data_IF_983771259022
#
_entry.id   IF_983771259022
#
_cell.length_a   1.000
_cell.length_b   1.000
_cell.length_c   1.000
_cell.angle_alpha   90.00
_cell.angle_beta   90.00
_cell.angle_gamma   90.00
#
_symmetry.space_group_name_H-M   'P 1'
#
loop_
_entity.id
_entity.type
_entity.pdbx_description
1 polymer ?
#
# COMPACT_ATOMS: atom_id res chain seq x y z
N UNK A 1 -9.46 5.55 11.91
CA UNK A 1 -7.71 5.83 11.88
C UNK A 1 -7.45 7.20 10.76
N UNK A 2 -7.94 6.98 9.50
CA UNK A 2 -7.78 8.12 8.29
C UNK A 2 -8.50 9.68 9.14
N UNK A 3 -9.58 9.51 9.46
CA UNK A 3 -10.45 10.59 9.89
C UNK A 3 -10.26 10.80 11.40
N UNK A 4 -9.07 10.46 11.87
CA UNK A 4 -8.24 10.86 13.50
C UNK A 4 -7.45 11.53 12.87
N UNK A 5 -6.70 11.13 11.68
CA UNK A 5 -5.60 12.04 10.88
C UNK A 5 -5.93 13.14 10.52
N UNK A 6 -6.70 13.10 9.92
CA UNK A 6 -7.72 14.42 9.56
C UNK A 6 -7.96 15.35 10.60
N UNK A 7 -8.17 14.88 11.62
CA UNK A 7 -8.54 16.16 12.72
C UNK A 7 -7.57 16.40 13.65
N UNK A 8 -6.82 15.14 13.51
CA UNK A 8 -5.35 16.07 13.90
C UNK A 8 -4.62 16.80 13.57
N UNK A 9 -4.27 16.72 11.90
CA UNK A 9 -3.91 17.58 11.20
C UNK A 9 -4.26 18.78 10.78
N UNK A 10 -6.00 18.92 11.02
CA UNK A 10 -6.55 19.95 11.22
C UNK A 10 -5.71 21.38 12.68
N UNK A 11 -5.72 20.09 13.73
CA UNK A 11 -5.53 21.13 14.69
C UNK A 11 -3.61 21.63 15.16
N UNK A 12 -3.19 20.61 14.23
CA UNK A 12 -1.54 20.80 13.38
C UNK A 12 -1.37 22.18 12.72
N UNK A 13 -2.61 22.36 11.69
CA UNK A 13 -2.70 23.18 10.99
C UNK A 13 -3.07 24.80 11.79
N UNK A 14 -4.25 24.88 12.27
CA UNK A 14 -4.48 25.49 13.49
C UNK A 14 -3.19 26.21 14.34
N UNK A 15 -2.88 25.52 14.81
CA UNK A 15 -1.31 25.21 15.79
C UNK A 15 -0.39 26.02 15.06
N UNK A 16 0.03 25.46 13.79
CA UNK A 16 1.19 26.11 12.75
C UNK A 16 0.70 27.54 12.24
N UNK A 17 -0.61 28.07 12.22
CA UNK A 17 -0.85 29.02 11.72
C UNK A 17 -1.19 30.03 12.94
N UNK A 18 -1.14 29.95 13.98
CA UNK A 18 -1.38 30.41 15.34
C UNK A 18 0.02 31.34 15.69
N UNK A 19 0.83 30.27 15.27
CA UNK A 19 2.25 30.43 15.31
C UNK A 19 2.89 31.04 14.67
N UNK A 20 2.76 31.30 13.26
CA UNK A 20 2.93 32.39 12.21
C UNK A 20 2.52 33.63 12.11
N UNK A 21 1.12 33.51 12.61
CA UNK A 21 0.19 35.02 13.09
C UNK A 21 1.00 35.36 14.39
N UNK A 22 1.44 35.15 15.41
CA UNK A 22 1.65 35.05 16.78
C UNK A 22 3.02 35.91 16.42
N UNK A 23 4.03 35.37 15.81
CA UNK A 23 4.88 35.86 15.40
C UNK A 23 5.10 37.68 14.88
N UNK A 24 4.20 37.74 14.23
CA UNK A 24 3.92 39.17 13.45
C UNK A 24 2.99 40.18 14.62
N UNK A 25 2.43 39.43 15.39
CA UNK A 25 1.98 40.23 16.30
C UNK A 25 2.47 41.07 17.46
N UNK A 26 3.40 40.28 17.92
CA UNK A 26 4.64 40.94 18.36
C UNK A 26 5.28 42.55 17.76
N UNK A 27 5.12 42.72 16.44
CA UNK A 27 5.16 44.01 15.97
C UNK A 27 4.38 45.27 16.81
N UNK A 28 5.06 46.15 17.18
CA UNK A 28 4.09 47.21 17.69
C UNK A 28 3.54 48.24 16.64
N UNK A 29 2.38 47.81 16.60
CA UNK A 29 1.59 48.31 15.55
C UNK A 29 0.60 49.29 16.43
N UNK A 30 0.58 50.48 16.78
CA UNK A 30 0.02 51.52 16.81
C UNK A 30 -1.10 51.83 15.75
N UNK A 31 -2.26 51.00 16.12
CA UNK A 31 -3.27 51.84 15.65
C UNK A 31 -3.63 52.73 15.89
N UNK A 32 -3.86 54.34 15.51
CA UNK A 32 -3.99 55.21 15.67
C UNK A 32 -5.06 55.62 14.94
N UNK A 33 -6.32 55.39 16.33
CA UNK A 33 -7.27 56.14 15.32
C UNK A 33 -7.62 57.48 15.55
N UNK A 34 -7.25 58.08 14.28
CA UNK A 34 -7.03 59.47 14.22
C UNK A 34 -8.75 59.92 14.06
N UNK A 35 -9.52 60.31 14.90
CA UNK A 35 -10.54 60.80 14.67
C UNK A 35 -11.98 59.96 15.08
N UNK A 36 -13.15 60.28 15.33
CA UNK A 36 -14.33 60.01 16.19
C UNK A 36 -14.73 58.79 14.57
N UNK A 37 -14.15 58.27 13.81
CA UNK A 37 -14.55 57.52 12.87
C UNK A 37 -13.82 55.94 13.23
N UNK A 38 -13.58 56.00 14.59
CA UNK A 38 -13.59 54.48 14.95
C UNK A 38 -14.62 53.59 14.72
N UNK A 39 -13.43 52.52 14.65
CA UNK A 39 -14.20 51.12 14.33
C UNK A 39 -15.86 51.40 14.64
N UNK A 40 -17.40 52.06 14.32
CA UNK A 40 -18.41 51.90 14.72
C UNK A 40 -18.97 50.35 15.28
N UNK A 41 -18.68 49.57 16.17
CA UNK A 41 -19.92 48.41 16.26
C UNK A 41 -20.91 49.22 16.22
N UNK A 42 -21.54 49.29 15.03
CA UNK A 42 -22.63 49.57 14.96
C UNK A 42 -23.66 48.25 15.80
N UNK A 43 -24.37 49.12 16.63
CA UNK A 43 -25.23 48.27 17.97
C UNK A 43 -26.68 47.25 17.00
N UNK A 44 -26.80 47.41 15.36
CA UNK A 44 -27.45 47.35 14.59
C UNK A 44 -26.50 46.36 13.46
N UNK A 45 -26.28 45.64 14.01
CA UNK A 45 -25.25 44.40 13.02
C UNK A 45 -26.29 44.45 11.88
N UNK A 46 -25.77 45.00 11.01
CA UNK A 46 -26.42 44.16 9.43
C UNK A 46 -25.55 43.09 9.48
N UNK A 47 -26.29 42.03 9.47
CA UNK A 47 -25.13 40.56 9.73
C UNK A 47 -24.37 40.48 8.30
N UNK A 48 -23.33 40.14 8.44
CA UNK A 48 -22.21 39.93 7.25
C UNK A 48 -21.60 41.27 6.88
N UNK A 49 -21.95 42.45 7.34
CA UNK A 49 -21.27 43.52 6.44
C UNK A 49 -20.05 44.00 7.57
N UNK A 50 -19.35 44.52 6.55
CA UNK A 50 -18.19 45.47 7.61
C UNK A 50 -17.93 46.78 6.35
N UNK A 51 -17.77 47.30 6.86
CA UNK A 51 -17.66 49.08 6.59
C UNK A 51 -16.00 49.27 6.56
N UNK A 52 -15.09 49.74 5.74
CA UNK A 52 -13.64 49.75 5.76
C UNK A 52 -14.10 51.36 4.94
N UNK A 53 -12.89 52.29 5.67
CA UNK A 53 -12.89 53.59 5.47
C UNK A 53 -11.66 53.97 5.06
N UNK A 54 -11.53 54.21 3.97
CA UNK A 54 -9.89 54.39 3.39
C UNK A 54 -10.13 55.63 2.42
N UNK A 55 -9.01 56.15 2.52
CA UNK A 55 -8.95 57.59 1.20
C UNK A 55 -10.06 57.83 0.55
N UNK A 56 -9.95 57.14 -0.06
CA UNK A 56 -11.23 57.10 -1.39
C UNK A 56 -12.53 56.74 -0.46
N UNK A 57 -12.65 56.69 0.34
CA UNK A 57 -13.91 56.91 0.95
C UNK A 57 -14.61 55.49 1.71
N UNK A 58 -15.87 55.35 1.61
CA UNK A 58 -16.30 54.17 2.89
C UNK A 58 -16.86 53.27 2.01
N UNK A 59 -15.85 51.91 2.04
CA UNK A 59 -17.17 50.73 1.24
C UNK A 59 -17.54 50.08 2.50
N UNK A 60 -18.26 49.48 1.64
CA UNK A 60 -19.51 47.92 2.67
C UNK A 60 -18.38 46.62 1.92
N UNK A 61 -18.57 45.73 2.62
CA UNK A 61 -18.21 44.29 2.13
C UNK A 61 -19.08 43.50 2.96
N UNK A 62 -19.53 42.71 2.15
CA UNK A 62 -20.13 41.27 2.59
C UNK A 62 -19.13 39.95 2.74
N UNK A 63 -19.16 39.83 3.98
CA UNK A 63 -18.68 38.32 4.57
C UNK A 63 -19.66 37.88 4.45
N UNK A 64 -19.64 36.37 3.66
CA UNK A 64 -19.85 35.17 3.65
C UNK A 64 -20.11 34.83 5.01
N UNK A 65 -21.02 34.25 5.55
CA UNK A 65 -21.44 33.61 6.96
C UNK A 65 -19.90 32.52 7.15
N UNK A 66 -19.91 31.08 5.75
CA UNK A 66 -19.06 30.40 5.67
C UNK A 66 -17.43 31.14 6.26
N UNK A 67 -17.67 32.10 5.75
CA UNK A 67 -16.25 33.18 5.74
C UNK A 67 -15.67 33.03 7.43
N UNK A 68 -16.83 34.07 7.79
CA UNK A 68 -16.78 34.48 9.21
C UNK A 68 -16.82 33.62 9.96
N UNK A 69 -17.76 32.15 10.00
CA UNK A 69 -17.59 31.03 10.84
C UNK A 69 -16.00 30.22 10.63
N UNK A 70 -15.28 30.17 9.23
CA UNK A 70 -14.04 29.90 9.51
C UNK A 70 -12.94 30.34 9.90
N UNK A 71 -13.10 31.83 10.17
CA UNK A 71 -12.45 32.89 10.81
C UNK A 71 -11.59 32.39 11.91
N UNK A 72 -10.25 32.49 11.89
CA UNK A 72 -9.25 32.38 12.74
C UNK A 72 -9.49 33.14 14.28
N UNK A 73 -9.84 34.33 13.99
CA UNK A 73 -9.91 35.60 15.54
C UNK A 73 -11.58 35.35 15.07
N UNK A 74 -11.85 35.97 16.13
CA UNK A 74 -13.56 36.03 16.27
C UNK A 74 -13.75 37.85 16.41
N UNK A 75 -12.47 38.26 17.14
CA UNK A 75 -12.92 39.77 17.60
C UNK A 75 -12.41 40.63 16.67
N UNK A 76 -13.33 41.45 16.38
CA UNK A 76 -13.04 42.39 15.44
C UNK A 76 -11.64 43.20 15.41
N UNK A 77 -11.33 44.00 16.60
CA UNK A 77 -10.03 44.43 17.23
C UNK A 77 -8.94 44.01 16.36
N UNK A 78 -9.03 42.64 16.84
CA UNK A 78 -7.81 41.83 16.51
C UNK A 78 -7.79 41.55 15.13
N UNK A 79 -8.66 41.07 14.51
CA UNK A 79 -8.56 41.19 12.88
C UNK A 79 -8.81 42.03 12.35
N UNK A 80 -9.15 43.34 12.52
CA UNK A 80 -8.67 44.67 11.94
C UNK A 80 -7.19 44.82 11.91
N UNK A 81 -6.32 44.31 13.40
CA UNK A 81 -5.03 44.47 13.73
C UNK A 81 -4.21 43.92 12.75
N UNK A 82 -4.54 42.35 12.39
CA UNK A 82 -4.60 41.77 11.51
C UNK A 82 -4.44 41.86 10.46
N UNK A 83 -4.81 42.09 9.71
CA UNK A 83 -5.18 42.59 8.45
C UNK A 83 -4.13 44.04 8.25
N UNK A 84 -4.19 44.37 8.56
CA UNK A 84 -2.80 45.95 8.87
C UNK A 84 -1.55 45.23 8.86
N UNK A 85 -1.15 43.93 9.84
CA UNK A 85 -0.14 43.59 10.10
C UNK A 85 0.31 42.15 8.62
N UNK A 86 -0.83 41.86 8.22
CA UNK A 86 -0.43 41.18 7.28
C UNK A 86 -0.30 41.45 5.91
N UNK A 87 -0.99 42.87 5.84
CA UNK A 87 -0.65 43.63 4.36
C UNK A 87 0.99 44.38 4.34
N UNK A 88 1.38 44.68 5.45
CA UNK A 88 3.07 45.24 5.99
C UNK A 88 3.88 43.48 5.44
N UNK A 89 3.22 42.73 6.30
CA UNK A 89 4.52 41.50 6.61
C UNK A 89 3.46 40.25 6.32
N UNK A 90 3.19 39.69 4.86
CA UNK A 90 2.49 38.71 4.26
C UNK A 90 3.18 37.14 4.74
N UNK A 91 1.90 36.64 4.96
CA UNK A 91 2.02 35.52 5.63
C UNK A 91 3.35 34.12 4.65
N UNK A 92 4.13 33.88 4.42
CA UNK A 92 5.03 33.04 4.31
C UNK A 92 4.52 31.62 4.48
N UNK A 93 4.07 31.12 3.03
CA UNK A 93 3.64 29.55 2.71
C UNK A 93 4.50 28.59 3.10
N UNK A 94 5.94 29.10 2.99
CA UNK A 94 6.49 27.73 3.05
C UNK A 94 7.15 27.69 4.50
N UNK A 95 7.41 28.66 5.39
CA UNK A 95 7.67 28.67 6.83
C UNK A 95 6.18 28.17 7.28
N UNK A 96 4.97 28.36 7.24
CA UNK A 96 3.69 27.68 7.53
C UNK A 96 3.69 26.68 7.74
N UNK A 97 4.16 26.03 6.35
CA UNK A 97 3.99 24.58 5.85
C UNK A 97 5.08 23.90 6.64
N UNK A 98 6.46 24.05 6.36
CA UNK A 98 7.81 23.87 7.46
C UNK A 98 6.75 23.97 8.71
N UNK A 99 6.20 24.55 9.47
CA UNK A 99 5.55 24.46 10.91
C UNK A 99 4.78 23.31 11.29
N UNK A 100 3.82 23.48 9.59
CA UNK A 100 2.98 22.45 10.31
C UNK A 100 3.61 20.86 9.98
N UNK A 101 4.20 20.74 8.98
CA UNK A 101 5.06 19.55 8.43
C UNK A 101 5.73 18.80 10.11
N UNK A 102 6.26 20.38 11.21
CA UNK A 102 6.94 20.18 11.83
C UNK A 102 6.12 19.52 13.20
N UNK A 103 4.66 19.77 13.13
CA UNK A 103 4.31 19.48 14.05
C UNK A 103 3.25 18.24 13.68
N UNK A 104 2.88 17.67 12.40
CA UNK A 104 2.28 16.60 12.26
C UNK A 104 3.55 15.01 12.15
N UNK A 105 4.97 15.73 12.05
CA UNK A 105 6.06 14.79 12.54
C UNK A 105 6.21 14.41 14.06
N UNK A 106 6.34 15.42 15.23
CA UNK A 106 6.08 15.57 16.21
C UNK A 106 4.89 13.93 16.74
N UNK A 107 3.97 15.03 16.10
CA UNK A 107 2.77 13.85 16.48
C UNK A 107 2.56 12.97 15.45
N UNK A 108 3.79 12.04 14.99
CA UNK A 108 4.09 10.41 14.15
C UNK A 108 2.91 10.82 13.38
N UNK A 109 2.33 11.90 12.72
CA UNK A 109 1.14 11.42 11.74
C UNK A 109 2.09 10.90 10.23
N UNK A 110 1.65 9.80 9.63
CA UNK A 110 2.44 9.56 8.18
C UNK A 110 1.64 10.49 7.10
N UNK A 111 1.16 12.25 6.82
CA UNK A 111 1.29 12.64 6.21
C UNK A 111 1.76 14.24 6.09
N UNK A 112 2.06 14.37 4.80
CA UNK A 112 2.62 15.55 4.57
C UNK A 112 1.44 16.76 4.22
N UNK A 113 1.90 18.11 4.64
CA UNK A 113 1.22 19.50 4.66
C UNK A 113 1.50 19.85 3.56
N UNK A 114 0.78 20.54 2.77
CA UNK A 114 0.54 21.90 2.25
C UNK A 114 -0.11 22.78 1.74
N UNK A 115 0.23 24.04 2.14
CA UNK A 115 -0.29 25.36 2.23
C UNK A 115 -0.81 26.15 1.27
N UNK A 116 -1.55 26.51 1.02
CA UNK A 116 -1.90 27.79 -0.07
C UNK A 116 -2.36 29.11 0.79
N UNK A 117 -1.45 30.35 0.20
CA UNK A 117 -2.58 31.22 0.88
C UNK A 117 -3.05 32.32 -0.51
N UNK A 118 -4.22 33.01 -0.28
CA UNK A 118 -4.66 33.73 -1.04
C UNK A 118 -5.11 34.80 -0.49
N UNK A 119 -4.62 36.34 -1.45
CA UNK A 119 -5.25 37.04 -0.63
C UNK A 119 -6.45 38.30 -1.50
N UNK A 120 -7.17 38.81 -1.54
CA UNK A 120 -7.94 39.29 -1.85
C UNK A 120 -7.75 40.89 -1.51
N UNK A 121 -7.43 41.52 -2.95
CA UNK A 121 -7.67 43.20 -2.99
C UNK A 121 -8.52 43.73 -2.36
N UNK A 122 -8.57 44.99 -2.36
CA UNK A 122 -9.89 45.97 -1.88
C UNK A 122 -10.94 46.08 -3.42
N UNK A 123 -10.24 45.46 -4.35
CA UNK A 123 -11.19 45.69 -5.73
C UNK A 123 -11.68 44.76 -5.45
N UNK A 124 -11.71 43.60 -4.86
CA UNK A 124 -12.23 42.49 -4.65
C UNK A 124 -11.22 41.98 -6.35
N UNK A 125 -10.28 42.15 -6.42
CA UNK A 125 -9.73 40.95 -7.60
C UNK A 125 -8.79 40.06 -6.96
N UNK A 126 -9.10 38.84 -7.31
CA UNK A 126 -7.72 37.72 -6.39
C UNK A 126 -6.82 37.61 -7.04
N UNK A 127 -6.00 38.36 -6.45
CA UNK A 127 -4.09 39.20 -6.83
C UNK A 127 -3.35 38.45 -6.76
N UNK A 128 -3.08 38.05 -5.94
CA UNK A 128 -1.81 37.02 -5.18
C UNK A 128 -2.15 35.82 -4.44
N UNK A 129 -1.80 34.86 -4.99
CA UNK A 129 -1.63 33.38 -4.91
C UNK A 129 -0.23 33.22 -4.61
N UNK A 130 -0.60 32.96 -3.63
CA UNK A 130 1.05 31.99 -2.89
C UNK A 130 0.56 30.73 -2.61
N UNK A 131 1.81 29.62 -3.30
CA UNK A 131 1.31 28.11 -2.86
C UNK A 131 3.18 27.36 -2.02
N UNK A 132 2.97 27.14 -1.65
CA UNK A 132 4.15 25.94 -1.11
C UNK A 132 4.74 25.18 -2.04
N UNK A 133 4.16 25.00 -3.73
CA UNK A 133 4.52 23.86 -4.25
C UNK A 133 3.20 23.82 -5.75
N UNK A 134 3.89 24.38 -6.47
CA UNK A 134 3.17 24.83 -7.70
C UNK A 134 2.94 23.76 -8.47
N UNK A 135 3.01 22.60 -8.76
CA UNK A 135 2.34 21.39 -9.39
C UNK A 135 2.05 20.33 -9.09
N UNK A 136 1.87 20.68 -7.79
CA UNK A 136 1.14 18.94 -7.25
C UNK A 136 -0.42 19.57 -6.60
N UNK A 137 -1.08 20.87 -6.49
CA UNK A 137 -2.14 20.79 -5.69
C UNK A 137 -3.29 20.96 -6.35
N UNK A 138 -3.66 20.66 -7.86
CA UNK A 138 -4.49 20.27 -8.26
C UNK A 138 -5.41 18.44 -8.06
N UNK A 139 -4.69 17.99 -7.33
CA UNK A 139 -4.76 16.14 -7.13
C UNK A 139 -5.03 16.33 -5.33
N UNK A 140 -4.83 17.19 -4.98
CA UNK A 140 -5.01 17.24 -3.12
C UNK A 140 -6.24 17.77 -2.72
N UNK A 141 -7.09 16.73 -1.77
CA UNK A 141 -8.20 17.00 -1.11
C UNK A 141 -7.84 18.58 -0.61
N UNK A 142 -8.77 19.40 -0.04
CA UNK A 142 -9.06 20.74 0.81
C UNK A 142 -9.39 20.10 2.51
N UNK A 143 -8.01 19.81 3.25
CA UNK A 143 -8.52 19.89 4.57
C UNK A 143 -9.55 20.36 5.50
N UNK A 144 -8.88 21.83 5.33
CA UNK A 144 -9.59 22.86 6.10
C UNK A 144 -9.36 24.01 5.24
N UNK A 145 -9.90 25.34 5.08
CA UNK A 145 -9.91 26.45 5.10
C UNK A 145 -9.97 27.32 6.10
N UNK A 146 -9.10 28.23 6.26
CA UNK A 146 -8.95 29.55 7.45
C UNK A 146 -8.90 31.02 6.66
N UNK A 147 -9.52 31.77 7.77
CA UNK A 147 -9.38 33.15 6.40
C UNK A 147 -9.08 34.08 8.17
N UNK A 148 -8.77 34.75 7.69
CA UNK A 148 -7.82 36.07 8.46
C UNK A 148 -7.76 37.59 8.32
N UNK A 149 -7.66 38.39 8.97
CA UNK A 149 -8.51 39.44 8.36
C UNK A 149 -9.43 39.92 8.97
N UNK A 150 -10.22 41.46 8.87
CA UNK A 150 -11.32 42.24 9.11
C UNK A 150 -12.12 41.85 8.34
N UNK A 151 -12.02 41.85 6.70
CA UNK A 151 -13.18 41.19 5.53
C UNK A 151 -12.55 39.91 5.11
N UNK A 152 -12.19 38.98 6.16
CA UNK A 152 -11.82 37.80 5.46
C UNK A 152 -11.11 37.90 4.49
N UNK A 153 -9.78 38.67 4.30
CA UNK A 153 -9.38 38.63 2.74
C UNK A 153 -8.17 37.86 2.19
N UNK A 154 -7.94 37.64 3.89
CA UNK A 154 -6.77 36.55 3.56
C UNK A 154 -6.79 35.33 4.17
N UNK A 155 -7.05 34.36 3.03
CA UNK A 155 -7.71 32.92 2.74
C UNK A 155 -6.37 31.97 3.05
N UNK A 156 -6.19 30.70 3.87
CA UNK A 156 -5.61 30.00 3.86
C UNK A 156 -5.85 28.56 3.38
N UNK A 157 -5.65 28.07 2.79
CA UNK A 157 -6.53 26.55 2.53
C UNK A 157 -5.32 25.68 2.67
N UNK A 158 -5.55 24.42 4.08
CA UNK A 158 -4.44 23.29 4.07
C UNK A 158 -4.96 22.47 2.97
N UNK A 159 -3.97 21.58 2.55
CA UNK A 159 -4.17 20.69 1.38
C UNK A 159 -3.15 19.45 2.61
N UNK A 160 -3.67 18.27 2.17
CA UNK A 160 -2.77 17.06 2.66
C UNK A 160 -2.32 15.88 1.74
N UNK A 161 -1.15 15.34 1.78
CA UNK A 161 -1.10 14.35 0.64
C UNK A 161 -0.41 13.20 1.66
N UNK A 162 -1.92 12.12 0.93
CA UNK A 162 -1.29 11.18 1.82
C UNK A 162 0.35 10.17 1.60
N UNK A 163 1.04 9.45 2.04
CA UNK A 163 2.27 8.07 1.22
C UNK A 163 1.56 7.12 0.30
N UNK A 164 2.10 7.07 -0.77
CA UNK A 164 1.54 6.59 -1.92
C UNK A 164 0.94 4.93 -1.39
N UNK A 165 1.56 4.32 -0.36
CA UNK A 165 0.89 3.21 -0.11
C UNK A 165 -0.30 2.98 0.90
N UNK A 166 -0.71 4.34 0.95
CA UNK A 166 -2.43 4.24 1.81
C UNK A 166 -3.46 5.28 0.28
N UNK A 167 -2.89 5.86 -0.26
CA UNK A 167 -3.78 5.71 -1.34
C UNK A 167 -4.07 4.87 -2.37
N UNK A 168 -2.86 4.08 -2.56
CA UNK A 168 -2.89 2.95 -3.64
C UNK A 168 -4.06 1.95 -3.02
N UNK A 169 -4.62 1.72 -1.69
CA UNK A 169 -5.25 0.96 -1.31
C UNK A 169 -6.47 1.85 -0.57
N UNK A 170 -7.63 1.35 -2.16
CA UNK A 170 -8.82 1.54 -1.75
C UNK A 170 -9.53 0.02 -1.52
N UNK A 171 -10.46 0.11 -0.77
CA UNK A 171 -11.13 -0.96 -0.71
C UNK A 171 -11.49 -2.20 -0.97
N UNK A 172 -11.47 -2.33 -2.36
CA UNK A 172 -11.14 -2.93 -3.45
C UNK A 172 -9.82 -3.54 -3.55
N UNK A 173 -8.58 -2.91 -3.33
CA UNK A 173 -7.37 -3.14 -3.64
C UNK A 173 -7.29 -3.92 -2.26
N UNK A 174 -7.86 -3.53 -1.04
CA UNK A 174 -7.10 -4.43 0.28
C UNK A 174 -7.89 -5.55 -0.42
N UNK A 175 -8.90 -6.17 -0.96
CA UNK A 175 -9.50 -7.81 -0.96
C UNK A 175 -8.39 -8.01 -2.13
N UNK A 176 -7.74 -7.24 -2.95
CA UNK A 176 -6.78 -8.01 -4.46
C UNK A 176 -5.46 -8.43 -3.69
N UNK A 177 -5.14 -7.26 -2.15
CA UNK A 177 -3.80 -7.99 -1.22
C UNK A 177 -4.09 -8.90 -0.24
N UNK A 178 -5.25 -9.47 0.22
CA UNK A 178 -5.73 -10.49 0.16
C UNK A 178 -5.66 -11.72 -0.41
N UNK A 179 -6.09 -11.91 -1.45
CA UNK A 179 -6.25 -12.68 -2.48
C UNK A 179 -4.92 -13.92 -2.62
N UNK A 180 -3.71 -12.89 -2.79
CA UNK A 180 -2.31 -14.71 -2.55
C UNK A 180 -2.32 -15.36 -1.49
N UNK A 181 -2.60 -14.49 -0.33
CA UNK A 181 -2.66 -15.07 1.02
C UNK A 181 -3.72 -16.59 1.24
N UNK A 182 -4.90 -15.58 0.61
CA UNK A 182 -5.93 -16.64 0.61
C UNK A 182 -5.41 -18.22 -0.53
N UNK A 183 -5.01 -17.76 -1.78
CA UNK A 183 -4.49 -18.33 -2.55
C UNK A 183 -3.29 -19.39 -2.22
N UNK A 184 -2.91 -18.62 -1.55
CA UNK A 184 -1.68 -19.67 -0.54
C UNK A 184 -2.16 -20.51 1.04
N UNK A 185 -2.92 -19.97 1.35
CA UNK A 185 -3.92 -20.57 2.34
C UNK A 185 -4.55 -22.00 2.10
N UNK A 186 -5.13 -21.49 0.67
CA UNK A 186 -5.72 -22.92 0.02
C UNK A 186 -4.61 -23.57 -0.73
N UNK A 187 -3.82 -23.23 -1.65
CA UNK A 187 -2.45 -24.39 -1.91
C UNK A 187 -1.75 -25.46 -0.67
N UNK A 188 -1.68 -24.28 0.46
CA UNK A 188 -1.62 -25.43 1.55
C UNK A 188 -2.65 -26.45 2.18
N UNK A 189 -4.20 -26.00 2.08
CA UNK A 189 -4.80 -27.42 2.28
C UNK A 189 -5.07 -27.93 1.53
N UNK A 190 -5.21 -27.98 0.27
CA UNK A 190 -5.09 -28.67 -0.83
C UNK A 190 -4.04 -29.53 -1.29
N UNK A 191 -2.63 -28.81 -1.31
CA UNK A 191 -1.74 -29.88 -1.64
C UNK A 191 -1.52 -30.95 -1.05
N UNK A 192 -1.69 -31.71 0.38
CA UNK A 192 -1.72 -33.34 0.22
C UNK A 192 -2.61 -33.58 0.13
N UNK A 193 -3.91 -33.38 -0.55
CA UNK A 193 -5.10 -33.68 -0.84
C UNK A 193 -4.58 -34.03 -2.61
N UNK A 194 -3.75 -33.29 -2.99
CA UNK A 194 -3.64 -33.35 -4.54
C UNK A 194 -2.64 -34.31 -4.36
N UNK A 195 -1.40 -34.39 -4.06
CA UNK A 195 -0.21 -34.80 -3.85
C UNK A 195 -0.69 -36.68 -3.47
N UNK A 196 -1.82 -36.82 -2.66
CA UNK A 196 -2.29 -38.58 -2.65
C UNK A 196 -3.08 -38.61 -3.60
N UNK A 197 -3.80 -38.12 -4.36
CA UNK A 197 -4.58 -38.29 -5.77
C UNK A 197 -3.31 -38.33 -6.62
N UNK A 198 -2.68 -37.58 -6.85
CA UNK A 198 -1.46 -37.62 -7.81
C UNK A 198 -0.68 -39.52 -7.35
N UNK A 199 -0.52 -39.52 -6.08
CA UNK A 199 0.82 -40.67 -5.76
C UNK A 199 -0.45 -42.13 -6.28
N UNK A 200 -1.72 -41.57 -5.98
CA UNK A 200 -2.56 -42.69 -6.09
C UNK A 200 -3.02 -42.98 -7.69
N UNK A 201 -3.03 -41.77 -8.44
CA UNK A 201 -3.48 -42.05 -9.52
C UNK A 201 -1.93 -42.47 -10.59
N UNK A 202 -0.54 -42.25 -10.54
CA UNK A 202 0.60 -42.96 -10.48
C UNK A 202 0.68 -44.65 -10.39
N UNK A 203 -0.01 -44.84 -8.90
CA UNK A 203 0.38 -45.99 -8.20
C UNK A 203 -0.31 -46.90 -9.19
N UNK A 204 -1.50 -46.70 -9.37
CA UNK A 204 -2.75 -47.47 -9.98
C UNK A 204 -2.31 -48.14 -11.39
N UNK A 205 -1.56 -46.85 -12.13
CA UNK A 205 -0.98 -47.30 -13.57
C UNK A 205 0.26 -48.12 -13.52
N UNK A 206 1.02 -47.35 -12.54
CA UNK A 206 2.17 -49.05 -12.24
C UNK A 206 1.84 -50.30 -11.98
N UNK A 207 0.53 -50.38 -11.19
CA UNK A 207 -0.10 -51.72 -10.92
C UNK A 207 -0.69 -52.16 -11.84
N UNK A 208 -1.21 -51.59 -12.78
CA UNK A 208 -2.01 -51.85 -13.88
C UNK A 208 -1.12 -53.03 -15.19
N UNK A 209 0.37 -51.88 -15.11
CA UNK A 209 1.44 -52.13 -15.98
C UNK A 209 2.02 -53.68 -15.35
N UNK A 210 2.39 -53.59 -14.02
CA UNK A 210 2.88 -54.79 -13.84
C UNK A 210 2.26 -56.12 -14.09
N UNK A 211 0.57 -55.73 -13.60
CA UNK A 211 -0.34 -56.89 -13.90
C UNK A 211 0.04 -57.37 -15.24
N UNK A 212 -0.44 -56.92 -16.46
CA UNK A 212 -0.37 -56.58 -17.62
C UNK A 212 1.14 -57.32 -18.08
N UNK A 213 2.01 -57.10 -17.34
CA UNK A 213 3.72 -57.89 -18.38
C UNK A 213 3.26 -59.08 -17.54
N UNK A 214 3.07 -59.17 -16.37
CA UNK A 214 2.91 -60.60 -15.51
C UNK A 214 2.22 -61.40 -16.19
N UNK A 215 0.60 -60.88 -16.30
CA UNK A 215 -0.17 -62.11 -17.24
C UNK A 215 0.51 -62.14 -18.91
N UNK A 216 0.79 -61.48 -19.40
CA UNK A 216 1.55 -61.88 -20.87
C UNK A 216 3.38 -62.83 -20.73
N UNK A 217 3.53 -62.42 -19.76
CA UNK A 217 5.05 -63.71 -19.02
C UNK A 217 4.14 -64.93 -18.71
N UNK A 218 3.01 -65.29 -18.54
CA UNK A 218 2.58 -66.57 -17.81
C UNK A 218 2.20 -67.33 -19.26
N UNK A 219 1.33 -66.29 -19.95
CA UNK A 219 0.65 -66.65 -21.28
C UNK A 219 2.15 -67.05 -22.14
N UNK A 220 3.04 -66.97 -22.37
CA UNK A 220 4.73 -66.79 -23.12
C UNK A 220 4.89 -68.54 -21.98
N UNK A 221 4.99 -68.18 -20.92
CA UNK A 221 5.41 -69.51 -20.25
C UNK A 221 4.68 -70.69 -20.91
N UNK A 222 3.52 -70.48 -20.92
CA UNK A 222 2.51 -72.06 -20.81
C UNK A 222 3.28 -72.45 -22.18
N UNK A 223 3.87 -71.96 -22.87
CA UNK A 223 4.28 -72.56 -24.85
C UNK A 223 5.83 -73.54 -24.32
N UNK A 224 6.46 -72.61 -23.52
CA UNK A 224 7.55 -73.49 -23.73
C UNK A 224 8.06 -74.15 -21.98
N UNK A 225 7.63 -75.41 -22.04
CA UNK A 225 7.99 -76.20 -20.67
C UNK A 225 9.27 -77.10 -21.86
N UNK A 226 10.37 -76.08 -21.69
CA UNK A 226 11.36 -76.48 -22.31
C UNK A 226 12.02 -77.69 -20.89
N UNK A 227 12.59 -78.51 -21.29
CA UNK A 227 12.72 -79.69 -20.18
C UNK A 227 14.21 -78.83 -19.76
N UNK A 228 14.19 -79.22 -18.42
CA UNK A 228 15.53 -78.69 -17.62
C UNK A 228 16.44 -79.08 -18.02
N UNK A 229 17.39 -78.15 -18.69
CA UNK A 229 18.88 -78.39 -19.67
C UNK A 229 19.87 -78.16 -18.38
N UNK A 230 20.52 -78.95 -17.78
CA UNK A 230 21.83 -78.82 -17.14
C UNK A 230 22.83 -79.16 -17.89
N UNK A 231 23.87 -78.31 -17.82
CA UNK A 231 24.98 -77.61 -18.34
C UNK A 231 26.10 -77.51 -18.19
N UNK A 232 27.09 -78.34 -18.35
CA UNK A 232 28.15 -78.44 -17.76
C UNK A 232 29.49 -77.66 -18.33
N UNK A 233 29.96 -77.02 -17.25
CA UNK A 233 30.98 -75.58 -17.73
C UNK A 233 32.15 -75.70 -17.32
N UNK A 234 32.97 -74.85 -18.32
CA UNK A 234 34.50 -75.11 -17.92
C UNK A 234 34.80 -75.05 -16.71
N UNK A 235 35.02 -76.15 -16.69
CA UNK A 235 35.69 -76.51 -14.95
C UNK A 235 35.52 -77.50 -14.22
N UNK A 236 34.16 -78.06 -14.51
CA UNK A 236 33.73 -79.13 -13.54
C UNK A 236 32.77 -78.33 -12.80
N UNK A 237 31.50 -77.37 -13.08
CA UNK A 237 30.17 -77.24 -12.44
C UNK A 237 29.55 -77.50 -13.01
N UNK A 238 28.19 -77.65 -12.63
CA UNK A 238 26.88 -77.75 -13.21
C UNK A 238 25.77 -76.61 -12.93
N UNK A 239 25.49 -76.35 -13.99
CA UNK A 239 24.51 -75.19 -14.14
C UNK A 239 23.29 -75.40 -14.76
N UNK A 240 22.21 -76.04 -13.88
CA UNK A 240 20.46 -76.08 -13.94
C UNK A 240 20.27 -74.76 -14.92
N UNK A 241 19.68 -74.83 -15.84
CA UNK A 241 18.55 -73.56 -16.58
C UNK A 241 17.60 -73.32 -15.84
N UNK A 242 16.78 -74.04 -14.50
CA UNK A 242 15.58 -74.02 -14.31
C UNK A 242 15.61 -73.58 -12.87
N UNK A 243 16.68 -74.18 -11.68
CA UNK A 243 16.87 -73.70 -10.52
C UNK A 243 17.51 -72.03 -10.75
N UNK A 244 18.08 -72.00 -11.70
CA UNK A 244 19.45 -70.96 -11.53
C UNK A 244 20.71 -71.45 -10.99
N UNK A 245 20.94 -72.66 -10.48
CA UNK A 245 21.71 -72.65 -9.60
C UNK A 245 22.89 -73.20 -10.37
N UNK A 246 24.50 -72.90 -9.92
CA UNK A 246 25.93 -73.74 -10.35
C UNK A 246 26.48 -74.87 -9.15
N UNK A 247 26.50 -75.63 -9.59
CA UNK A 247 26.86 -76.63 -8.63
C UNK A 247 28.33 -76.88 -9.52
N UNK A 248 29.21 -76.71 -8.03
CA UNK A 248 30.86 -77.01 -8.44
C UNK A 248 31.38 -77.12 -6.93
N UNK A 249 31.43 -79.07 -7.14
CA UNK A 249 31.75 -79.12 -5.73
C UNK A 249 31.00 -79.57 -4.82
N UNK A 250 30.90 -79.53 -3.39
CA UNK A 250 30.06 -79.12 -2.47
C UNK A 250 29.74 -77.57 -2.33
N UNK A 251 29.82 -77.11 -3.53
CA UNK A 251 29.18 -75.33 -3.26
C UNK A 251 28.33 -75.28 -4.19
N UNK A 252 26.70 -74.43 -3.87
CA UNK A 252 25.98 -74.01 -4.75
C UNK A 252 25.29 -72.52 -4.66
N UNK A 253 25.79 -72.22 -5.63
CA UNK A 253 25.38 -70.55 -5.98
C UNK A 253 23.90 -70.48 -6.58
N UNK A 254 23.37 -69.74 -5.93
CA UNK A 254 21.81 -69.12 -6.75
C UNK A 254 22.24 -68.01 -7.65
N UNK A 255 22.15 -67.92 -8.77
CA UNK A 255 21.84 -66.63 -9.77
C UNK A 255 20.76 -65.96 -9.81
N UNK A 256 21.25 -64.59 -10.01
CA UNK A 256 20.27 -63.57 -10.02
C UNK A 256 19.29 -64.18 -11.42
N UNK A 257 18.20 -63.48 -11.92
CA UNK A 257 17.50 -64.08 -12.96
C UNK A 257 18.54 -63.10 -13.93
N UNK A 258 18.78 -62.16 -14.60
CA UNK A 258 19.55 -61.73 -15.41
C UNK A 258 20.71 -62.23 -15.76
N UNK A 259 22.01 -62.83 -15.13
CA UNK A 259 23.15 -63.33 -15.45
C UNK A 259 22.96 -64.81 -15.69
N UNK A 260 21.89 -65.56 -15.57
CA UNK A 260 21.09 -66.86 -15.48
C UNK A 260 20.79 -66.70 -16.55
N UNK A 261 20.03 -65.76 -17.31
CA UNK A 261 19.29 -65.50 -18.77
C UNK A 261 20.48 -65.77 -19.54
N UNK A 262 21.58 -64.81 -19.30
CA UNK A 262 22.64 -64.52 -20.02
C UNK A 262 23.61 -66.07 -20.32
N UNK A 263 23.76 -66.52 -19.21
CA UNK A 263 24.33 -67.53 -19.27
C UNK A 263 24.15 -69.06 -19.87
N UNK A 264 22.52 -69.36 -19.72
CA UNK A 264 21.84 -70.11 -20.82
C UNK A 264 21.77 -70.00 -22.36
N UNK A 265 21.78 -68.86 -22.86
CA UNK A 265 21.73 -68.06 -24.29
C UNK A 265 23.07 -68.49 -24.31
N UNK A 266 24.56 -68.24 -24.06
CA UNK A 266 25.35 -68.41 -23.84
C UNK A 266 25.87 -69.92 -23.91
N UNK A 267 25.44 -70.74 -23.29
CA UNK A 267 25.81 -72.27 -23.45
C UNK A 267 24.57 -73.11 -24.12
N UNK A 268 23.64 -72.65 -24.46
CA UNK A 268 22.62 -73.15 -26.08
C UNK A 268 23.45 -72.83 -27.20
N UNK A 269 24.01 -71.50 -27.42
CA UNK A 269 25.02 -71.66 -28.37
C UNK A 269 25.78 -71.84 -28.55
N UNK A 270 26.68 -72.53 -27.83
CA UNK A 270 27.61 -73.77 -28.28
C UNK A 270 27.39 -75.15 -28.09
N UNK A 271 26.07 -75.65 -27.87
CA UNK A 271 25.65 -76.91 -28.16
C UNK A 271 24.93 -76.54 -29.03
#
# INVERSE_FOLDING_TARGET
>A
QVAEWNEGAKTAFEEALWVEVNKRSEVPIRLSSSGEEGITTLKERIPDTVGVTSASGRKWYQIERFRDENSLIKETINRARLSTLLEMYPLSVETLSFHWDSILNLKQYPIHGESRYIYTDFELQNDTIFSSSDKRMSHLDSLTVKYLGFRCEHEVVAYISYPNWMVSITGGDRCLLLLPWILLALFFVFYPKLETLVIRKLTHNEVIERTIVVEKKIHVADVAIDKAQVYELPGGGLFDSFSRTITQGDFVYILPPQPALLLRLFLRKKN
#
